data_IF_581758425493
#
_entry.id   IF_581758425493
#
_cell.length_a   1.000
_cell.length_b   1.000
_cell.length_c   1.000
_cell.angle_alpha   90.00
_cell.angle_beta   90.00
_cell.angle_gamma   90.00
#
_symmetry.space_group_name_H-M   'P 1'
#
loop_
_entity.id
_entity.type
_entity.pdbx_description
1 polymer ?
#
# COMPACT_ATOMS: atom_id res chain seq x y z
N UNK A 1 -19.30 -24.90 -9.54
CA UNK A 1 -18.42 -23.82 -8.89
C UNK A 1 -18.98 -21.96 -9.41
N UNK A 2 -19.86 -21.49 -8.26
CA UNK A 2 -20.18 -20.66 -8.85
C UNK A 2 -20.75 -19.97 -7.06
N UNK A 3 -19.57 -18.49 -7.64
CA UNK A 3 -19.69 -17.24 -6.90
C UNK A 3 -18.18 -16.29 -7.22
N UNK A 4 -18.91 -15.08 -7.43
CA UNK A 4 -17.61 -14.38 -7.58
C UNK A 4 -16.65 -13.83 -6.83
N UNK A 5 -15.13 -14.83 -6.70
CA UNK A 5 -13.98 -14.71 -6.51
C UNK A 5 -13.35 -13.39 -6.18
N UNK A 6 -13.97 -12.56 -5.65
CA UNK A 6 -13.02 -11.12 -5.46
C UNK A 6 -11.36 -11.24 -5.19
N UNK A 7 -10.13 -10.98 -5.79
CA UNK A 7 -9.21 -10.70 -5.64
C UNK A 7 -8.99 -9.29 -4.49
N UNK A 8 -8.59 -10.19 -3.28
CA UNK A 8 -7.87 -9.28 -2.45
C UNK A 8 -6.94 -8.62 -2.33
N UNK A 9 -6.11 -7.09 -2.59
CA UNK A 9 -5.12 -7.39 -2.65
C UNK A 9 -4.51 -5.95 -0.74
N UNK A 10 -4.34 -6.10 -0.27
CA UNK A 10 -3.44 -5.04 0.80
C UNK A 10 -2.26 -4.51 0.53
N UNK A 11 -1.81 -3.48 0.90
CA UNK A 11 -0.50 -2.70 1.15
C UNK A 11 -0.64 -1.92 2.09
N UNK A 12 0.89 -2.29 2.66
CA UNK A 12 1.58 -1.91 3.76
C UNK A 12 2.99 -1.69 3.98
N UNK A 13 3.27 0.11 4.62
CA UNK A 13 4.29 -0.05 4.76
C UNK A 13 5.13 -0.46 6.03
N UNK A 14 5.79 -1.37 6.23
CA UNK A 14 6.00 -2.17 7.29
C UNK A 14 7.30 -1.25 8.23
N UNK A 15 7.55 -0.25 7.26
CA UNK A 15 8.94 0.79 8.36
C UNK A 15 10.14 -0.54 8.75
N UNK A 16 10.47 -1.31 7.85
CA UNK A 16 11.55 -2.28 8.29
C UNK A 16 11.50 -3.70 9.00
N UNK A 17 12.18 -4.42 8.31
CA UNK A 17 11.65 -5.39 8.86
C UNK A 17 13.34 -6.71 9.13
N UNK A 18 14.23 -5.78 10.02
CA UNK A 18 15.50 -5.97 10.23
C UNK A 18 15.34 -7.14 10.85
N UNK A 19 14.35 -6.67 12.14
CA UNK A 19 13.94 -7.16 13.67
C UNK A 19 13.52 -8.96 13.16
N UNK A 20 13.98 -9.55 13.76
CA UNK A 20 13.14 -11.03 13.59
C UNK A 20 11.52 -11.17 13.98
N UNK A 21 11.47 -10.51 15.47
CA UNK A 21 10.26 -10.89 15.99
C UNK A 21 9.02 -9.65 15.39
N UNK A 22 9.39 -8.74 14.57
CA UNK A 22 8.87 -7.51 13.67
C UNK A 22 8.15 -8.37 12.22
N UNK A 23 9.44 -9.47 11.91
CA UNK A 23 8.92 -10.04 10.63
C UNK A 23 8.04 -11.24 11.14
N UNK A 24 7.83 -12.07 12.51
CA UNK A 24 7.31 -13.11 12.77
C UNK A 24 6.04 -11.90 13.18
N UNK A 25 5.46 -11.36 13.63
CA UNK A 25 4.23 -10.29 13.58
C UNK A 25 3.40 -10.01 12.41
N UNK A 26 4.69 -9.55 10.88
CA UNK A 26 4.03 -9.58 9.89
C UNK A 26 3.51 -10.75 9.10
N UNK A 27 3.80 -11.91 9.73
CA UNK A 27 3.74 -12.91 9.17
C UNK A 27 2.11 -13.66 9.56
N UNK A 28 2.74 -13.25 11.07
CA UNK A 28 1.04 -13.68 11.47
C UNK A 28 -0.17 -12.46 11.24
N UNK A 29 0.40 -11.82 10.89
CA UNK A 29 -0.60 -10.44 10.97
C UNK A 29 -1.94 -10.75 9.25
N UNK A 30 -0.63 -11.63 8.39
CA UNK A 30 -0.63 -11.19 7.06
C UNK A 30 -1.60 -12.60 6.72
N UNK A 31 -1.74 -13.68 7.48
CA UNK A 31 -1.99 -15.11 7.42
C UNK A 31 -3.52 -14.71 8.43
N UNK A 32 -3.65 -13.97 9.32
CA UNK A 32 -4.64 -13.52 9.31
C UNK A 32 -5.83 -12.45 8.92
N UNK A 33 -4.92 -11.79 7.95
CA UNK A 33 -6.05 -11.17 6.71
C UNK A 33 -6.28 -11.89 5.24
N UNK A 34 -5.46 -13.68 5.28
CA UNK A 34 -5.92 -13.74 4.54
C UNK A 34 -5.68 -13.41 3.16
N UNK A 35 -4.71 -12.02 2.18
CA UNK A 35 -4.70 -11.64 1.29
C UNK A 35 -4.52 -12.13 0.02
N UNK A 36 -4.85 -11.99 -0.85
CA UNK A 36 -4.29 -13.23 -2.60
C UNK A 36 -3.04 -12.18 -2.80
N UNK A 37 -3.03 -11.16 -2.58
CA UNK A 37 -1.84 -9.94 -2.57
C UNK A 37 -1.05 -9.43 -1.59
N UNK A 38 -0.28 -9.26 -0.97
CA UNK A 38 0.23 -8.35 -0.01
C UNK A 38 1.28 -7.63 -0.56
N UNK A 39 1.35 -6.26 -0.56
CA UNK A 39 2.53 -5.48 -1.35
C UNK A 39 2.95 -4.87 -0.02
N UNK A 40 4.50 -4.53 0.20
CA UNK A 40 5.04 -4.37 1.33
C UNK A 40 5.80 -3.20 0.85
N UNK A 41 6.22 -1.93 1.52
CA UNK A 41 6.69 -0.55 1.02
C UNK A 41 8.09 -0.55 2.55
N UNK A 42 9.07 -0.57 2.27
CA UNK A 42 10.21 0.00 3.70
C UNK A 42 10.77 -0.97 4.30
N UNK A 43 10.59 -2.25 3.02
CA UNK A 43 10.93 -3.45 3.86
C UNK A 43 12.49 -3.20 5.01
N UNK A 44 13.56 -2.73 4.14
CA UNK A 44 14.90 -2.34 4.84
C UNK A 44 15.73 -3.31 4.61
N UNK A 45 15.06 -4.80 3.78
CA UNK A 45 16.22 -5.83 3.72
C UNK A 45 17.24 -5.75 2.42
N UNK A 46 18.61 -5.93 2.82
CA UNK A 46 19.14 -5.96 1.92
C UNK A 46 18.73 -7.39 0.77
N UNK A 47 19.39 -6.99 -0.02
CA UNK A 47 19.18 -7.74 -1.49
C UNK A 47 19.87 -9.50 -1.07
N UNK A 48 20.90 -9.64 0.25
CA UNK A 48 21.56 -11.27 0.56
C UNK A 48 20.48 -11.30 1.71
N UNK A 49 19.53 -10.41 2.41
CA UNK A 49 18.22 -10.73 3.18
C UNK A 49 17.05 -10.90 3.12
N UNK A 50 17.46 -10.95 1.89
CA UNK A 50 15.50 -10.87 0.73
C UNK A 50 15.39 -12.52 1.68
N UNK A 51 15.90 -13.35 1.56
CA UNK A 51 15.52 -14.79 2.56
C UNK A 51 14.90 -14.87 3.75
N UNK A 52 15.21 -13.60 4.27
CA UNK A 52 14.59 -13.65 6.11
C UNK A 52 13.03 -13.48 5.75
N UNK A 53 12.21 -12.90 4.93
CA UNK A 53 10.91 -12.84 4.73
C UNK A 53 10.41 -13.90 4.46
N UNK A 54 9.63 -15.24 5.33
CA UNK A 54 8.87 -15.72 5.21
C UNK A 54 7.48 -15.89 6.16
N UNK A 55 6.51 -15.84 4.83
CA UNK A 55 5.31 -16.47 5.36
C UNK A 55 4.60 -17.94 4.73
N UNK A 56 3.90 -18.24 6.06
CA UNK A 56 3.32 -19.89 5.51
C UNK A 56 2.01 -19.59 4.95
N UNK A 57 2.01 -19.69 3.44
CA UNK A 57 0.76 -19.71 2.56
C UNK A 57 1.32 -18.94 1.55
N UNK A 58 2.20 -18.09 1.83
CA UNK A 58 2.83 -16.68 0.44
C UNK A 58 4.07 -17.36 0.11
N UNK A 59 4.42 -18.64 -0.79
CA UNK A 59 6.00 -18.64 -1.16
C UNK A 59 6.13 -17.86 -2.09
N UNK A 60 5.60 -17.74 -3.11
CA UNK A 60 5.72 -16.38 -4.11
C UNK A 60 6.12 -15.15 -3.39
N UNK A 61 7.44 -14.85 -3.11
CA UNK A 61 8.08 -13.23 -2.88
C UNK A 61 8.64 -12.73 -3.93
N UNK A 62 8.39 -11.37 -4.38
CA UNK A 62 9.07 -10.82 -5.28
C UNK A 62 9.69 -9.29 -4.38
N UNK A 63 10.75 -9.44 -4.88
CA UNK A 63 11.70 -7.66 -3.93
C UNK A 63 11.92 -7.26 -4.97
N UNK A 64 12.17 -6.02 -4.65
CA UNK A 64 13.00 -4.89 -5.04
C UNK A 64 13.78 -4.25 -3.98
N UNK A 65 15.31 -4.30 -4.08
CA UNK A 65 15.78 -3.94 -2.76
C UNK A 65 17.28 -3.48 -3.43
N UNK A 66 18.02 -2.60 -1.77
CA UNK A 66 19.32 -2.62 -2.37
C UNK A 66 19.90 -3.18 -1.45
N UNK A 67 21.43 -2.91 -1.72
CA UNK A 67 22.46 -3.57 -0.44
C UNK A 67 22.83 -2.97 0.15
N UNK A 68 22.13 -1.35 0.79
CA UNK A 68 21.69 -0.62 1.79
C UNK A 68 20.17 -0.93 2.66
N UNK A 69 20.31 -0.71 3.80
CA UNK A 69 19.31 -1.28 5.16
C UNK A 69 18.55 0.31 4.72
N UNK A 70 17.84 0.63 3.54
CA UNK A 70 16.81 1.55 3.28
C UNK A 70 16.01 1.39 2.00
N UNK A 71 14.74 1.48 1.95
CA UNK A 71 13.72 1.48 0.98
C UNK A 71 13.44 0.10 0.99
N UNK A 72 13.21 -0.17 -0.17
CA UNK A 72 12.95 -1.72 -0.60
C UNK A 72 11.18 -1.94 -0.71
N UNK A 73 10.59 -2.68 -1.34
CA UNK A 73 9.56 -3.16 -2.03
C UNK A 73 9.19 -4.68 -1.90
N UNK A 74 8.04 -5.16 -1.37
CA UNK A 74 7.84 -6.72 -1.92
C UNK A 74 6.69 -6.72 -2.13
N UNK A 75 5.98 -7.82 -3.15
CA UNK A 75 4.91 -8.46 -3.68
C UNK A 75 5.44 -10.00 -2.70
N UNK A 76 4.09 -10.20 -1.80
CA UNK A 76 3.84 -11.57 -1.75
C UNK A 76 2.38 -12.09 -2.34
N UNK A 77 2.44 -13.34 -2.95
CA UNK A 77 1.35 -13.81 -3.33
C UNK A 77 0.98 -14.72 -2.84
N UNK A 78 -0.49 -15.61 -2.46
CA UNK A 78 -0.38 -16.56 -1.78
C UNK A 78 -0.89 -17.79 -2.54
N UNK A 79 -0.36 -18.57 -2.26
CA UNK A 79 -0.02 -19.94 -2.71
C UNK A 79 -2.08 -20.61 -3.08
N UNK A 80 -3.26 -19.84 -2.59
CA UNK A 80 -4.24 -20.22 -2.77
C UNK A 80 -4.92 -19.73 -4.33
N UNK A 81 -3.95 -19.10 -5.05
CA UNK A 81 -4.20 -18.81 -6.31
C UNK A 81 -2.92 -19.07 -7.19
N UNK A 82 -3.53 -19.58 -8.54
CA UNK A 82 -2.29 -20.03 -9.27
C UNK A 82 -1.70 -18.80 -10.32
N UNK A 83 -1.01 -18.04 -9.72
CA UNK A 83 -0.55 -16.87 -10.38
C UNK A 83 0.80 -17.52 -11.22
N UNK A 84 0.63 -17.05 -12.63
CA UNK A 84 1.66 -17.74 -13.75
C UNK A 84 2.49 -16.32 -13.96
N UNK A 85 3.67 -16.05 -13.47
CA UNK A 85 4.71 -15.50 -13.47
C UNK A 85 4.82 -15.35 -15.35
N UNK A 86 4.93 -14.12 -15.95
CA UNK A 86 5.15 -13.58 -17.00
C UNK A 86 6.52 -12.76 -17.08
N UNK A 87 6.42 -11.75 -16.31
CA UNK A 87 7.80 -10.65 -16.35
C UNK A 87 7.48 -9.87 -15.12
N UNK A 88 9.14 -9.58 -14.23
CA UNK A 88 9.34 -8.86 -13.38
C UNK A 88 10.34 -7.75 -14.02
N UNK A 89 9.81 -6.55 -13.11
CA UNK A 89 10.50 -5.53 -13.72
C UNK A 89 10.86 -4.71 -11.84
N UNK A 90 12.32 -4.59 -11.75
CA UNK A 90 12.83 -4.45 -10.35
C UNK A 90 13.66 -3.13 -10.72
N UNK A 91 12.97 -2.30 -9.80
CA UNK A 91 14.14 -0.99 -9.36
C UNK A 91 15.20 -1.12 -8.35
N UNK A 92 16.45 -0.57 -9.42
CA UNK A 92 17.53 -0.86 -8.51
C UNK A 92 18.07 -0.19 -7.07
N UNK A 93 16.93 1.01 -7.11
CA UNK A 93 17.15 1.33 -5.67
C UNK A 93 16.01 1.17 -4.67
N UNK A 94 15.13 0.30 -4.83
CA UNK A 94 13.91 -0.38 -4.41
C UNK A 94 13.06 0.38 -4.33
N UNK A 95 12.40 1.19 -5.06
CA UNK A 95 11.44 2.32 -4.87
C UNK A 95 10.31 1.74 -5.57
N UNK A 96 10.26 0.89 -6.32
CA UNK A 96 9.13 0.08 -6.82
C UNK A 96 9.97 -1.69 -7.79
N UNK A 97 8.57 -2.28 -7.48
CA UNK A 97 8.91 -3.67 -8.32
C UNK A 97 7.29 -3.39 -9.34
N UNK A 98 7.46 -4.21 -10.12
CA UNK A 98 6.57 -4.30 -11.01
C UNK A 98 6.57 -6.06 -11.63
N UNK A 99 5.27 -6.66 -11.25
CA UNK A 99 4.91 -7.90 -11.98
C UNK A 99 4.20 -8.25 -12.58
N UNK A 100 4.17 -8.64 -14.09
CA UNK A 100 2.96 -8.78 -15.05
C UNK A 100 3.04 -10.68 -14.68
N UNK A 101 1.73 -10.99 -14.81
CA UNK A 101 1.40 -12.64 -14.89
C UNK A 101 -0.08 -12.91 -15.17
N UNK A 102 -0.44 -13.93 -14.71
CA UNK A 102 -2.16 -14.12 -15.37
C UNK A 102 -2.71 -14.84 -14.12
N UNK A 103 -3.91 -14.55 -13.85
CA UNK A 103 -4.77 -15.51 -12.57
C UNK A 103 -6.15 -16.17 -13.36
N UNK A 104 -6.30 -17.45 -13.97
CA UNK A 104 -7.13 -17.98 -14.68
C UNK A 104 -6.99 -17.70 -15.89
N UNK A 105 -6.50 -17.18 -16.61
CA UNK A 105 -5.61 -16.75 -18.30
C UNK A 105 -6.02 -15.53 -18.38
N UNK A 106 -6.62 -14.64 -17.32
CA UNK A 106 -6.39 -13.00 -17.49
C UNK A 106 -5.35 -12.37 -16.89
N UNK A 107 -4.77 -11.48 -17.94
CA UNK A 107 -3.39 -10.71 -17.35
C UNK A 107 -3.72 -9.74 -16.57
N UNK A 108 -2.41 -9.36 -15.66
CA UNK A 108 -3.38 -8.75 -14.65
C UNK A 108 -1.24 -8.30 -14.40
N UNK A 109 -1.36 -7.10 -14.29
CA UNK A 109 0.28 -6.24 -13.82
C UNK A 109 -0.07 -5.54 -12.56
N UNK A 110 0.77 -5.68 -11.71
CA UNK A 110 0.83 -5.34 -10.03
C UNK A 110 2.30 -4.20 -9.92
N UNK A 111 1.85 -3.35 -9.70
CA UNK A 111 3.04 -2.25 -9.37
C UNK A 111 2.87 -2.10 -7.99
N UNK A 112 3.98 -2.35 -7.16
CA UNK A 112 4.45 -1.91 -6.01
C UNK A 112 5.58 -0.98 -5.66
N UNK A 113 4.87 0.81 -5.13
CA UNK A 113 5.73 1.55 -5.38
C UNK A 113 5.81 1.93 -4.14
N UNK A 114 6.98 2.92 -3.76
CA UNK A 114 7.17 3.38 -2.61
C UNK A 114 7.78 4.79 -2.85
N UNK A 115 7.66 5.91 -3.19
CA UNK A 115 8.17 6.78 -3.30
C UNK A 115 9.12 7.42 -1.99
N UNK A 116 10.00 8.24 -2.51
CA UNK A 116 10.89 9.20 -1.69
C UNK A 116 10.21 10.35 -0.99
N UNK A 117 10.14 10.54 0.43
CA UNK A 117 9.64 12.14 1.33
C UNK A 117 9.71 13.44 0.50
N UNK A 118 10.85 13.32 -0.43
CA UNK A 118 11.16 14.36 -1.20
C UNK A 118 11.24 14.81 -2.24
N UNK A 119 10.33 15.58 -3.39
CA UNK A 119 10.21 15.36 -4.39
C UNK A 119 9.22 14.44 -4.40
N UNK A 120 8.13 13.73 -3.88
CA UNK A 120 7.54 12.94 -4.23
C UNK A 120 6.67 12.66 -5.39
N UNK A 121 6.01 13.52 -5.43
CA UNK A 121 4.98 14.24 -6.68
C UNK A 121 5.86 14.14 -8.43
N UNK A 122 6.95 14.43 -8.06
CA UNK A 122 7.47 14.64 -9.16
C UNK A 122 7.95 13.20 -9.63
N UNK A 123 8.63 11.85 -8.56
CA UNK A 123 8.75 11.03 -8.74
C UNK A 123 8.08 10.36 -9.21
N UNK A 124 7.08 10.57 -8.40
CA UNK A 124 5.85 9.21 -8.82
C UNK A 124 5.15 9.44 -10.61
N UNK A 125 4.93 11.03 -10.54
CA UNK A 125 4.55 10.90 -12.09
C UNK A 125 5.72 10.59 -12.73
N UNK A 126 7.01 10.66 -12.65
CA UNK A 126 8.45 10.45 -13.91
C UNK A 126 8.12 8.57 -13.45
N UNK A 127 7.71 8.01 -13.00
CA UNK A 127 8.09 6.59 -12.70
C UNK A 127 6.53 6.25 -13.28
N UNK A 128 5.45 6.92 -13.16
CA UNK A 128 4.47 6.58 -14.50
C UNK A 128 4.05 6.42 -15.75
N UNK A 129 4.82 7.80 -16.22
CA UNK A 129 5.09 8.38 -17.36
C UNK A 129 6.13 7.40 -18.16
N UNK A 130 7.35 6.78 -17.37
CA UNK A 130 8.19 5.56 -17.61
C UNK A 130 7.73 4.68 -18.02
N UNK A 131 6.68 4.35 -17.70
CA UNK A 131 6.08 3.33 -17.28
C UNK A 131 4.81 3.11 -18.52
N UNK A 132 4.70 3.92 -18.66
CA UNK A 132 2.98 4.56 -20.08
C UNK A 132 3.00 3.14 -20.81
N UNK A 133 3.51 2.51 -21.89
CA UNK A 133 3.57 1.72 -22.21
C UNK A 133 3.45 0.07 -22.10
N UNK A 134 3.99 0.11 -20.55
CA UNK A 134 3.71 -1.35 -19.50
C UNK A 134 2.17 -1.29 -19.07
N UNK A 135 1.57 0.32 -18.78
CA UNK A 135 0.17 0.61 -18.28
C UNK A 135 -1.25 -0.18 -18.98
N UNK A 136 -1.68 -0.96 -18.71
CA UNK A 136 -2.92 -1.73 -19.39
C UNK A 136 -4.23 -1.34 -18.45
N UNK A 137 -5.20 -1.91 -18.92
CA UNK A 137 -6.43 -2.30 -18.47
C UNK A 137 -6.86 -3.14 -17.43
N UNK A 138 -5.73 -3.94 -17.06
CA UNK A 138 -5.85 -4.80 -15.68
C UNK A 138 -4.60 -4.39 -14.86
N UNK A 139 -4.30 -3.27 -14.91
CA UNK A 139 -2.98 -3.11 -14.07
C UNK A 139 -3.56 -1.98 -12.87
N UNK A 140 -2.97 -2.40 -11.82
CA UNK A 140 -2.88 -2.65 -10.06
C UNK A 140 -1.94 -1.38 -9.26
N UNK A 141 -1.99 -0.60 -9.25
CA UNK A 141 -0.60 0.67 -8.54
C UNK A 141 -0.78 0.19 -6.95
N UNK A 142 -0.09 0.19 -6.33
CA UNK A 142 -0.50 0.52 -5.05
C UNK A 142 1.32 0.64 -4.43
N UNK A 143 0.77 1.51 -3.26
CA UNK A 143 1.90 1.57 -2.08
C UNK A 143 2.15 2.97 -1.59
N UNK A 144 2.92 3.49 -1.42
CA UNK A 144 3.16 4.90 -0.34
C UNK A 144 3.73 5.89 -1.71
N UNK A 145 3.14 6.74 -2.35
CA UNK A 145 3.08 7.89 -2.80
C UNK A 145 3.69 8.94 -1.91
N UNK A 146 3.81 9.22 -0.49
CA UNK A 146 4.39 10.44 -0.20
C UNK A 146 3.77 11.23 -0.44
N UNK A 147 2.78 11.57 -1.10
CA UNK A 147 2.23 12.83 -1.30
C UNK A 147 0.23 12.36 -1.39
N UNK A 148 -0.30 13.49 -0.80
CA UNK A 148 -1.50 13.13 -0.84
C UNK A 148 -1.92 13.48 -2.79
N UNK A 149 -3.52 12.77 -2.55
CA UNK A 149 -3.85 13.57 -4.43
C UNK A 149 -4.98 14.40 -4.34
N UNK A 150 -5.90 14.37 -3.41
CA UNK A 150 -6.71 15.67 -3.10
C UNK A 150 -6.54 16.26 -1.98
N UNK A 151 -7.08 17.41 -1.41
CA UNK A 151 -6.93 17.72 -0.50
C UNK A 151 -8.16 17.09 0.94
N UNK A 152 -8.74 16.58 0.57
CA UNK A 152 -9.39 15.61 1.82
C UNK A 152 -8.41 14.67 2.42
N UNK A 153 -7.04 14.01 1.73
CA UNK A 153 -6.26 13.03 1.80
C UNK A 153 -5.34 14.23 3.24
N UNK A 154 -5.61 15.50 3.10
CA UNK A 154 -4.55 16.18 4.18
C UNK A 154 -5.61 16.46 5.43
N UNK A 155 -5.53 16.31 6.85
CA UNK A 155 -6.00 17.06 7.78
C UNK A 155 -6.18 18.56 8.23
N UNK A 156 -5.26 18.82 7.31
CA UNK A 156 -5.24 20.32 7.55
C UNK A 156 -6.21 21.11 6.52
N UNK A 157 -6.71 20.19 5.30
CA UNK A 157 -7.27 20.83 4.04
C UNK A 157 -6.47 21.97 3.43
N UNK A 158 -4.91 21.75 3.33
CA UNK A 158 -4.32 22.82 2.73
C UNK A 158 -4.54 22.51 1.08
N UNK A 159 -4.70 23.74 0.38
CA UNK A 159 -4.48 23.49 -1.27
C UNK A 159 -3.01 22.57 -1.85
N UNK A 160 -3.79 21.62 -2.47
CA UNK A 160 -2.69 21.28 -3.44
C UNK A 160 -1.84 21.75 -4.41
N UNK A 161 -0.22 21.54 -3.89
CA UNK A 161 0.68 22.33 -4.54
C UNK A 161 0.62 21.90 -5.95
N UNK A 162 1.57 22.65 -6.65
CA UNK A 162 1.57 22.22 -8.66
C UNK A 162 2.18 21.14 -8.41
N UNK A 163 2.51 20.67 -8.22
CA UNK A 163 3.35 19.32 -8.20
C UNK A 163 2.32 18.46 -8.45
N UNK A 164 1.43 18.39 -6.92
CA UNK A 164 0.91 17.01 -7.21
C UNK A 164 -0.26 17.41 -8.30
N UNK A 165 -0.93 19.07 -8.55
CA UNK A 165 -1.41 18.94 -9.85
C UNK A 165 -1.08 18.32 -10.85
N UNK A 166 -0.05 18.79 -10.97
CA UNK A 166 0.15 17.73 -12.77
C UNK A 166 0.51 16.26 -12.63
N UNK A 167 0.95 15.66 -11.24
CA UNK A 167 1.04 14.49 -10.78
C UNK A 167 -0.61 14.28 -11.15
N UNK A 168 -1.71 14.88 -10.71
CA UNK A 168 -3.07 14.15 -10.74
C UNK A 168 -3.64 14.21 -12.73
N UNK A 169 -3.14 15.47 -13.39
CA UNK A 169 -3.11 16.07 -14.71
C UNK A 169 -2.57 14.17 -15.36
N UNK A 170 -1.28 13.17 -14.80
CA UNK A 170 -0.82 12.48 -15.37
C UNK A 170 -1.71 11.53 -15.48
N UNK A 171 -2.08 11.49 -13.90
CA UNK A 171 -2.62 10.10 -13.78
C UNK A 171 -4.11 10.29 -14.67
N UNK A 172 -4.90 11.43 -14.69
CA UNK A 172 -6.13 11.34 -15.49
C UNK A 172 -5.18 11.05 -16.92
N UNK A 173 -4.89 11.57 -17.61
CA UNK A 173 -4.08 10.93 -18.88
C UNK A 173 -3.21 9.67 -18.86
N UNK A 174 -3.61 9.01 -17.92
CA UNK A 174 -3.47 7.37 -18.07
C UNK A 174 -4.48 6.55 -17.25
N UNK A 175 -5.34 7.60 -17.38
CA UNK A 175 -7.10 6.56 -17.14
C UNK A 175 -7.12 5.60 -15.62
N UNK A 176 -6.20 6.18 -14.87
CA UNK A 176 -5.83 5.48 -13.47
C UNK A 176 -6.77 6.57 -12.78
N UNK A 177 -7.82 5.66 -11.76
CA UNK A 177 -8.50 6.01 -11.03
C UNK A 177 -8.10 5.81 -9.57
N UNK A 178 -8.29 6.74 -8.73
CA UNK A 178 -8.06 6.44 -7.18
C UNK A 178 -9.14 5.81 -6.54
N UNK A 179 -9.36 4.51 -6.90
CA UNK A 179 -10.58 3.55 -6.25
C UNK A 179 -10.91 3.97 -5.02
N UNK A 180 -9.92 4.19 -3.84
CA UNK A 180 -10.53 4.25 -2.52
C UNK A 180 -11.10 5.97 -2.29
N UNK A 181 -10.77 6.78 -3.28
CA UNK A 181 -11.25 8.11 -3.38
C UNK A 181 -12.62 8.14 -3.96
N UNK A 182 -13.27 7.03 -5.03
CA UNK A 182 -13.96 6.87 -5.83
C UNK A 182 -15.25 6.06 -4.94
N UNK A 183 -14.92 5.38 -3.94
CA UNK A 183 -15.87 4.85 -3.08
C UNK A 183 -16.09 5.70 -2.00
N UNK A 184 -15.05 6.43 -1.76
CA UNK A 184 -15.28 7.25 -0.31
C UNK A 184 -14.56 8.86 -0.63
N UNK A 185 -15.51 9.72 -1.85
CA UNK A 185 -15.11 10.95 -2.13
C UNK A 185 -15.58 11.77 -0.83
N UNK A 186 -15.96 12.04 0.46
CA UNK A 186 -16.27 12.75 0.81
C UNK A 186 -15.20 12.59 2.60
N UNK A 187 -14.96 11.34 2.72
CA UNK A 187 -14.37 10.64 3.84
C UNK A 187 -13.05 11.13 4.07
N UNK A 188 -12.94 11.81 5.30
CA UNK A 188 -11.39 11.82 5.79
C UNK A 188 -10.83 10.46 6.65
N UNK A 189 -10.60 9.55 6.01
CA UNK A 189 -9.41 8.70 6.57
C UNK A 189 -8.07 8.93 6.70
N UNK A 190 -7.08 8.86 7.07
CA UNK A 190 -5.63 9.08 7.66
C UNK A 190 -4.95 7.93 7.66
N UNK A 191 -3.95 7.47 6.82
CA UNK A 191 -3.29 6.25 6.85
C UNK A 191 -2.03 6.69 7.47
N UNK A 192 -1.32 7.98 7.60
CA UNK A 192 -0.06 8.65 8.35
C UNK A 192 -0.43 9.09 9.16
N UNK A 193 0.17 9.60 10.80
CA UNK A 193 -0.06 10.20 12.17
C UNK A 193 1.62 10.79 12.22
N UNK A 194 1.86 12.18 11.60
CA UNK A 194 3.22 12.61 12.33
C UNK A 194 3.17 12.83 13.69
N UNK A 195 4.56 12.28 14.20
CA UNK A 195 4.89 12.57 15.68
C UNK A 195 4.90 13.75 16.15
N UNK A 196 3.98 14.46 16.69
CA UNK A 196 4.82 15.64 17.13
C UNK A 196 5.92 15.90 18.39
N UNK A 197 7.11 16.53 18.19
CA UNK A 197 8.26 16.71 18.79
C UNK A 197 7.83 17.71 20.33
N UNK A 198 7.42 16.67 21.11
CA UNK A 198 7.45 17.35 22.68
C UNK A 198 8.35 18.23 23.15
N UNK A 199 8.41 19.15 22.88
CA UNK A 199 9.49 20.48 23.58
C UNK A 199 9.24 20.38 24.86
N UNK A 200 10.51 19.62 25.64
CA UNK A 200 10.85 19.57 26.89
C UNK A 200 10.86 21.09 27.46
N UNK A 201 9.83 21.68 28.34
CA UNK A 201 9.69 23.40 28.53
C UNK A 201 8.64 23.83 28.98
N UNK A 202 8.49 23.05 30.40
CA UNK A 202 8.11 24.16 31.44
C UNK A 202 6.15 24.07 31.51
N UNK A 203 6.40 23.81 32.36
CA UNK A 203 4.63 23.13 33.29
C UNK A 203 4.02 22.64 33.29
N UNK A 204 2.82 21.85 33.43
CA UNK A 204 1.60 21.21 32.78
C UNK A 204 0.67 22.32 34.28
N UNK A 205 0.04 22.94 32.87
CA UNK A 205 -1.74 23.17 33.26
C UNK A 205 -3.07 22.84 32.19
N UNK A 206 -3.61 22.42 32.76
CA UNK A 206 -4.92 21.40 31.98
C UNK A 206 -4.93 20.54 30.99
N UNK A 207 -5.57 18.87 31.21
CA UNK A 207 -5.11 18.18 30.15
C UNK A 207 -6.81 18.76 29.28
N UNK A 208 -5.70 18.84 28.23
CA UNK A 208 -7.14 18.86 26.95
C UNK A 208 -6.21 17.63 25.83
N UNK A 209 -7.71 16.19 25.98
CA UNK A 209 -7.44 15.50 24.75
C UNK A 209 -6.72 14.42 25.30
N UNK A 210 -6.69 13.24 26.18
CA UNK A 210 -5.92 12.14 25.75
C UNK A 210 -6.61 11.68 24.75
N UNK A 211 -5.96 10.80 23.61
CA UNK A 211 -6.45 10.19 22.50
C UNK A 211 -5.72 8.46 22.79
N UNK A 212 -6.70 7.70 22.71
CA UNK A 212 -6.96 6.29 23.11
C UNK A 212 -5.81 6.18 22.08
N UNK A 213 -5.37 4.60 22.00
CA UNK A 213 -5.05 3.60 20.77
C UNK A 213 -5.49 3.11 20.23
N UNK A 214 -6.20 4.02 19.14
CA UNK A 214 -6.84 3.06 18.14
C UNK A 214 -5.80 2.55 17.05
N UNK A 215 -5.94 1.43 16.60
CA UNK A 215 -5.11 0.68 15.52
C UNK A 215 -6.29 1.53 14.45
N UNK A 216 -5.46 2.14 13.01
CA UNK A 216 -6.04 2.50 11.72
C UNK A 216 -5.81 0.78 11.20
N UNK A 217 -7.27 0.55 11.05
CA UNK A 217 -7.24 -0.87 10.05
C UNK A 217 -6.91 -0.45 8.84
N UNK A 218 -5.95 -1.26 8.37
CA UNK A 218 -5.50 -0.82 6.79
C UNK A 218 -6.90 -1.07 6.03
N UNK A 219 -7.61 -0.02 5.02
CA UNK A 219 -8.83 -0.63 3.99
C UNK A 219 -8.37 -1.98 3.41
N UNK A 220 -9.29 -3.15 4.04
CA UNK A 220 -9.34 -4.30 2.56
C UNK A 220 -10.03 -3.85 1.68
N UNK A 221 -9.80 -3.94 0.54
CA UNK A 221 -10.27 -3.65 -0.48
C UNK A 221 -10.71 -5.49 -0.87
N UNK A 222 -12.21 -5.46 -0.29
CA UNK A 222 -13.21 -5.81 -0.61
C UNK A 222 -14.39 -5.01 -1.65
N UNK A 223 -14.57 -5.67 -2.82
CA UNK A 223 -15.75 -5.31 -3.82
C UNK A 223 -16.75 -5.35 -3.24
N UNK A 224 -17.73 -4.86 -3.11
CA UNK A 224 -19.18 -5.07 -1.69
C UNK A 224 -20.15 -6.25 -2.12
N UNK A 225 -19.95 -7.15 -1.43
CA UNK A 225 -21.20 -6.55 -0.11
C UNK A 225 -21.22 -7.13 1.15
N UNK A 226 -20.62 -6.18 1.98
CA UNK A 226 -21.45 -6.83 3.53
C UNK A 226 -21.02 -5.53 5.17
N UNK A 227 -22.12 -4.59 4.58
CA UNK A 227 -21.93 -3.80 5.81
C UNK A 227 -22.28 -4.87 6.99
N UNK A 228 -21.32 -4.86 8.29
CA UNK A 228 -21.47 -5.36 9.69
C UNK A 228 -20.74 -6.62 9.81
N UNK A 229 -19.87 -5.96 10.66
CA UNK A 229 -19.43 -6.83 11.79
C UNK A 229 -18.26 -5.97 12.57
N UNK A 230 -17.75 -5.29 13.03
CA UNK A 230 -17.09 -4.54 13.56
C UNK A 230 -17.30 -4.56 15.36
N UNK A 231 -16.06 -5.83 15.57
CA UNK A 231 -15.87 -5.37 17.11
C UNK A 231 -14.52 -7.02 17.53
N UNK A 232 -13.00 -6.06 18.14
CA UNK A 232 -12.58 -7.48 18.46
C UNK A 232 -10.78 -7.29 18.00
N UNK A 233 -10.41 -6.59 17.34
CA UNK A 233 -8.86 -6.16 17.17
C UNK A 233 -8.58 -6.58 18.83
N UNK A 234 -7.33 -6.95 19.20
CA UNK A 234 -7.02 -7.24 20.59
C UNK A 234 -5.86 -6.18 20.35
N UNK A 235 -6.20 -5.35 21.40
CA UNK A 235 -5.13 -4.30 22.36
C UNK A 235 -4.12 -5.14 22.62
N UNK A 236 -2.80 -4.51 21.23
CA UNK A 236 -1.07 -4.68 22.00
C UNK A 236 -0.50 -4.09 22.48
N UNK A 237 -0.25 -4.09 23.22
CA UNK A 237 0.92 -3.06 24.30
C UNK A 237 2.12 -2.93 23.96
N UNK A 238 2.95 -1.68 23.21
CA UNK A 238 4.15 -1.45 22.88
C UNK A 238 4.22 -0.66 21.70
N UNK A 239 4.54 0.57 21.66
CA UNK A 239 5.73 1.47 20.88
C UNK A 239 5.99 1.39 19.37
N UNK A 240 5.36 0.19 18.95
CA UNK A 240 5.59 -0.10 17.40
C UNK A 240 4.57 -0.14 16.29
N UNK A 241 4.32 1.12 15.74
CA UNK A 241 3.16 1.41 14.97
C UNK A 241 3.45 1.06 13.57
N UNK A 242 2.76 -0.11 13.25
CA UNK A 242 2.90 -0.34 11.49
C UNK A 242 2.51 1.16 11.16
N UNK A 243 2.86 1.93 9.49
CA UNK A 243 2.66 2.92 8.95
C UNK A 243 1.89 2.64 7.69
N UNK A 244 0.30 2.61 8.10
CA UNK A 244 -0.28 2.76 7.20
C UNK A 244 0.13 4.10 5.93
N UNK A 245 0.20 3.34 4.58
CA UNK A 245 -0.13 4.56 3.34
C UNK A 245 -0.27 3.67 2.13
N UNK A 246 -1.67 4.30 1.83
CA UNK A 246 -1.99 3.08 1.19
C UNK A 246 -2.81 3.89 0.23
N UNK A 247 -2.44 3.87 -1.25
CA UNK A 247 -2.77 4.23 -2.07
C UNK A 247 -3.06 3.22 -2.74
N UNK A 248 -4.13 3.74 -3.59
CA UNK A 248 -4.81 2.25 -4.69
C UNK A 248 -5.16 3.48 -5.92
N UNK A 249 -4.09 3.29 -6.81
CA UNK A 249 -4.76 3.31 -8.55
C UNK A 249 -4.96 2.14 -8.91
N UNK A 250 -6.08 2.11 -10.33
CA UNK A 250 -6.08 1.03 -11.38
C UNK A 250 -6.98 1.97 -12.08
N UNK A 251 -6.44 0.94 -13.45
CA UNK A 251 -6.56 1.43 -14.13
C UNK A 251 -7.68 -0.11 -15.05
N UNK A 252 -9.08 0.82 -15.26
CA UNK A 252 -10.40 -0.33 -15.34
C UNK A 252 -10.72 -1.22 -16.88
N UNK A 253 -10.57 -1.99 -17.17
CA UNK A 253 -10.85 -2.40 -18.63
C UNK A 253 -11.81 -3.53 -18.02
N UNK A 254 -12.98 -4.20 -18.32
CA UNK A 254 -14.02 -5.01 -18.38
C UNK A 254 -14.39 -6.14 -17.12
N UNK A 255 -13.42 -5.87 -16.28
CA UNK A 255 -14.05 -6.04 -14.58
C UNK A 255 -15.39 -5.83 -14.31
N UNK A 256 -16.41 -6.50 -14.79
CA UNK A 256 -17.86 -6.13 -14.15
C UNK A 256 -17.73 -6.04 -12.92
N UNK A 257 -17.37 -4.44 -12.35
CA UNK A 257 -17.92 -3.94 -10.91
C UNK A 257 -19.71 -3.89 -12.07
N UNK A 258 -20.65 -4.37 -10.82
CA UNK A 258 -21.46 -4.19 -10.79
C UNK A 258 -22.20 -3.16 -10.26
N UNK A 259 -22.51 -2.26 -10.51
CA UNK A 259 -23.21 -0.79 -9.50
C UNK A 259 -24.05 -1.85 -8.93
N UNK A 260 -24.37 -1.59 -7.97
CA UNK A 260 -25.51 -1.92 -6.83
C UNK A 260 -25.27 -0.35 -5.79
#
# INVERSE_FOLDING_TARGET
>A
MAMGSYLSVITLNVNGLNAPTKRQRLAEWIQKQDPYICCLQETHLKTGDTYRLKVKGWKKIFHANRDQKKAGVAILISDKIDFKTKAVKRDKEGHYIMIKGSIQEEDITIINIYAPNMGAPQYVRQMLTSMKGEINNNTIIVGDFNTPLTPMDRSTKQKINKETQTLNDTIDQLDLIDIYRTFHPKTMNFTFKKKEKQFAGKHPTRPTAGWDREMAASPEFTFPDASGFWNHAPNLPGSWGFINSCWHLVKMGTWHMKRT
#
